data_IF_812779824277
#
_entry.id   IF_812779824277
#
_cell.length_a   1.000
_cell.length_b   1.000
_cell.length_c   1.000
_cell.angle_alpha   90.00
_cell.angle_beta   90.00
_cell.angle_gamma   90.00
#
_symmetry.space_group_name_H-M   'P 1'
#
loop_
_entity.id
_entity.type
_entity.pdbx_description
1 polymer ?
#
# COMPACT_ATOMS: atom_id res chain seq x y z
N UNK A 1 -9.99 -8.31 -1.81
CA UNK A 1 -8.88 -7.14 -0.70
C UNK A 1 -8.04 -8.09 0.43
N UNK A 2 -8.27 -9.05 0.27
CA UNK A 2 -7.70 -9.57 1.54
C UNK A 2 -5.78 -9.71 1.41
N UNK A 3 -5.83 -9.99 0.71
CA UNK A 3 -4.18 -9.85 0.34
C UNK A 3 -3.39 -8.62 0.15
N UNK A 4 -3.72 -7.38 0.06
CA UNK A 4 -3.17 -6.64 -0.01
C UNK A 4 -3.27 -5.19 1.33
N UNK A 5 -4.37 -5.56 2.14
CA UNK A 5 -4.69 -5.88 3.45
C UNK A 5 -3.22 -6.19 4.51
N UNK A 6 -3.58 -7.92 4.49
CA UNK A 6 -2.32 -8.67 5.15
C UNK A 6 -0.55 -8.21 4.75
N UNK A 7 -0.93 -7.72 3.46
CA UNK A 7 0.50 -7.40 3.11
C UNK A 7 1.36 -6.34 3.08
N UNK A 8 0.63 -5.01 2.59
CA UNK A 8 1.09 -3.69 2.60
C UNK A 8 0.38 -2.76 3.69
N UNK A 9 -0.78 -3.04 4.12
CA UNK A 9 -1.69 -2.15 5.01
C UNK A 9 -1.98 -2.11 6.25
N UNK A 10 -1.99 -3.76 6.47
CA UNK A 10 -1.92 -4.25 7.94
C UNK A 10 -0.37 -3.68 8.71
N UNK A 11 0.66 -4.08 8.02
CA UNK A 11 1.80 -3.78 8.36
C UNK A 11 1.96 -2.69 8.89
N UNK A 12 1.90 -1.28 8.10
CA UNK A 12 1.75 -0.26 8.40
C UNK A 12 1.06 0.30 9.75
N UNK A 13 0.07 0.53 9.24
CA UNK A 13 -1.60 0.61 10.62
C UNK A 13 -1.26 -0.01 11.88
N UNK A 14 -0.37 -1.22 11.83
CA UNK A 14 -0.37 -1.74 13.33
C UNK A 14 1.44 -1.23 13.89
N UNK A 15 2.23 -0.63 13.28
CA UNK A 15 3.19 -0.56 13.50
C UNK A 15 3.24 0.95 14.45
N UNK A 16 3.86 0.24 15.59
CA UNK A 16 3.99 0.85 16.59
C UNK A 16 4.82 2.20 16.78
N UNK A 17 4.01 3.47 17.52
CA UNK A 17 5.26 4.47 17.42
C UNK A 17 6.37 4.64 18.15
N UNK A 18 6.25 3.54 19.30
CA UNK A 18 7.44 3.30 20.54
C UNK A 18 8.41 2.66 19.83
N UNK A 19 8.01 1.98 19.03
CA UNK A 19 9.23 0.76 17.63
C UNK A 19 10.25 1.72 17.23
N UNK A 20 10.11 3.26 17.19
CA UNK A 20 10.44 4.12 16.20
C UNK A 20 10.94 5.34 16.85
N UNK A 21 12.18 5.73 17.05
CA UNK A 21 13.32 7.10 17.26
C UNK A 21 11.77 7.92 17.16
N UNK A 22 12.08 9.26 18.24
CA UNK A 22 10.97 10.46 18.56
C UNK A 22 10.78 11.13 16.93
N UNK A 23 11.88 11.23 16.41
CA UNK A 23 12.04 12.07 14.86
C UNK A 23 11.22 11.35 13.56
N UNK A 24 11.04 10.14 13.74
CA UNK A 24 10.33 9.16 12.40
C UNK A 24 9.34 9.32 13.24
N UNK A 25 8.47 9.32 14.52
CA UNK A 25 6.68 9.26 14.53
C UNK A 25 5.83 10.12 14.03
N UNK A 26 6.59 11.21 13.45
CA UNK A 26 5.34 12.25 12.64
C UNK A 26 5.41 11.40 11.24
N UNK A 27 6.43 11.45 10.91
CA UNK A 27 6.36 10.84 9.47
C UNK A 27 5.81 9.20 9.53
N UNK A 28 5.92 8.16 10.73
CA UNK A 28 5.00 7.35 10.83
C UNK A 28 3.54 7.29 10.80
N UNK A 29 3.20 8.56 11.38
CA UNK A 29 1.30 8.93 11.53
C UNK A 29 1.18 9.26 10.60
N UNK A 30 2.21 10.16 9.57
CA UNK A 30 1.88 10.76 8.30
C UNK A 30 1.58 10.02 7.00
N UNK A 31 2.42 8.44 7.21
CA UNK A 31 2.30 7.20 6.16
C UNK A 31 1.09 6.28 6.64
N UNK A 32 0.69 6.36 8.09
CA UNK A 32 -0.39 5.26 8.68
C UNK A 32 -1.76 5.68 8.01
N UNK A 33 -1.90 7.32 8.13
CA UNK A 33 -3.15 8.36 7.66
C UNK A 33 -3.31 7.96 5.84
N UNK A 34 -2.21 7.98 5.30
CA UNK A 34 -1.98 7.76 4.04
C UNK A 34 -2.66 6.64 3.78
N UNK A 35 -2.06 5.48 4.25
CA UNK A 35 -2.39 4.25 4.16
C UNK A 35 -3.86 3.62 4.30
N UNK A 36 -4.36 4.17 5.67
CA UNK A 36 -5.34 4.04 5.96
C UNK A 36 -6.27 4.79 4.34
N UNK A 37 -6.46 5.71 4.19
CA UNK A 37 -7.51 6.78 2.99
C UNK A 37 -7.06 5.70 1.53
N UNK A 38 -6.01 5.13 1.57
CA UNK A 38 -5.68 3.92 0.64
C UNK A 38 -6.44 2.70 0.59
N UNK A 39 -6.12 2.00 2.02
CA UNK A 39 -6.73 1.14 1.74
C UNK A 39 -8.38 1.06 1.88
N UNK A 40 -9.48 2.19 2.63
CA UNK A 40 -10.76 2.68 1.97
C UNK A 40 -10.83 2.73 0.37
N UNK A 41 -10.31 3.13 -0.08
CA UNK A 41 -10.51 3.19 -1.44
C UNK A 41 -10.09 2.28 -2.23
N UNK A 42 -9.28 1.63 -1.91
CA UNK A 42 -9.54 -0.01 -2.74
C UNK A 42 -10.43 -0.94 -1.84
N UNK A 43 -10.84 -0.83 -1.09
CA UNK A 43 -11.95 -1.92 -0.54
C UNK A 43 -12.96 -1.13 -1.00
N UNK A 44 -13.30 0.22 -1.64
CA UNK A 44 -14.71 0.83 -2.30
C UNK A 44 -14.45 0.58 -3.64
N UNK A 45 -13.47 -0.22 -4.24
CA UNK A 45 -13.73 -0.53 -5.91
C UNK A 45 -14.45 -2.11 -5.67
N UNK A 46 -15.73 -1.86 -7.16
CA UNK A 46 -16.80 -3.00 -7.00
C UNK A 46 -15.86 -4.13 -7.83
N UNK A 47 -14.93 -4.03 -8.62
CA UNK A 47 -14.14 -5.46 -9.47
C UNK A 47 -12.59 -5.27 -9.51
N UNK A 48 -12.21 -6.44 -9.84
CA UNK A 48 -10.73 -6.75 -9.52
C UNK A 48 -9.74 -6.05 -10.60
N UNK A 49 -10.72 -5.93 -12.11
CA UNK A 49 -9.72 -5.50 -12.71
C UNK A 49 -9.72 -3.52 -12.25
N UNK A 50 -10.84 -2.73 -11.62
CA UNK A 50 -10.43 -1.59 -11.62
C UNK A 50 -9.92 -1.46 -10.50
N UNK A 51 -9.48 -2.92 -9.21
CA UNK A 51 -8.53 -2.59 -8.02
C UNK A 51 -7.21 -2.72 -8.97
N UNK A 52 -6.92 -3.78 -10.12
CA UNK A 52 -5.49 -3.95 -10.77
C UNK A 52 -5.25 -2.31 -11.26
N UNK A 53 -5.99 -1.78 -12.28
CA UNK A 53 -5.63 -0.49 -12.78
C UNK A 53 -5.37 0.25 -12.12
N UNK A 54 -6.06 0.87 -10.54
CA UNK A 54 -5.85 1.40 -9.68
C UNK A 54 -4.86 1.79 -9.07
N UNK A 55 -4.12 0.19 -8.53
CA UNK A 55 -3.16 -0.14 -8.16
C UNK A 55 -2.10 0.05 -9.08
N UNK A 56 -2.12 0.08 -10.21
CA UNK A 56 -1.06 0.61 -11.33
C UNK A 56 -0.78 1.97 -11.69
N UNK A 57 -2.28 2.63 -11.34
CA UNK A 57 -2.34 4.26 -11.50
C UNK A 57 -0.99 4.76 -10.56
N UNK A 58 -1.38 4.13 -8.98
CA UNK A 58 -1.02 4.50 -7.79
C UNK A 58 0.26 4.46 -8.00
N UNK A 59 0.94 3.01 -8.27
CA UNK A 59 2.35 3.05 -8.45
C UNK A 59 3.44 4.28 -9.10
N UNK A 60 2.81 4.58 -10.23
CA UNK A 60 3.43 5.62 -11.15
C UNK A 60 3.21 6.97 -10.38
N UNK A 61 2.22 7.25 -9.61
CA UNK A 61 1.80 9.03 -8.91
C UNK A 61 3.23 9.01 -8.26
N UNK A 62 3.04 10.82 -8.25
CA UNK A 62 3.65 11.70 -7.82
C UNK A 62 3.56 11.09 -5.94
N UNK A 63 2.05 11.16 -5.68
CA UNK A 63 2.52 11.05 -4.21
C UNK A 63 2.58 9.61 -3.85
N UNK A 64 2.23 8.76 -4.00
CA UNK A 64 2.55 7.43 -4.04
C UNK A 64 4.08 6.87 -3.76
N UNK A 65 5.17 7.49 -4.89
CA UNK A 65 6.17 7.51 -4.87
C UNK A 65 6.68 7.99 -3.63
N UNK A 66 6.26 9.35 -3.13
CA UNK A 66 6.26 10.07 -1.90
C UNK A 66 6.49 9.09 -0.40
N UNK A 67 5.14 8.51 -0.32
CA UNK A 67 4.68 7.72 0.88
C UNK A 67 5.77 6.60 0.48
N UNK A 68 6.04 5.48 -0.77
CA UNK A 68 6.81 4.33 -0.62
C UNK A 68 8.28 5.06 -0.29
N UNK A 69 8.55 6.41 -0.36
CA UNK A 69 10.14 6.81 0.20
C UNK A 69 10.14 6.64 1.36
N UNK A 70 8.62 7.20 2.09
CA UNK A 70 8.85 7.62 3.71
C UNK A 70 8.37 5.98 4.37
N UNK A 71 7.58 5.37 3.51
CA UNK A 71 7.48 4.07 4.41
C UNK A 71 8.59 3.36 4.10
N UNK A 72 9.27 2.84 3.09
CA UNK A 72 10.90 2.37 2.78
C UNK A 72 11.81 3.20 3.98
N UNK A 73 12.29 4.14 4.29
CA UNK A 73 12.58 4.95 4.82
C UNK A 73 12.63 3.96 6.76
N UNK A 74 11.62 3.40 7.04
CA UNK A 74 10.38 3.30 7.87
C UNK A 74 10.89 2.16 7.79
N UNK A 75 11.60 1.37 7.13
CA UNK A 75 11.29 0.20 6.94
C UNK A 75 10.28 -0.72 6.67
N UNK A 76 8.96 -0.32 6.24
CA UNK A 76 7.60 -0.56 6.07
C UNK A 76 7.34 -0.58 4.84
N UNK A 77 6.97 -2.17 4.33
CA UNK A 77 6.10 -2.74 3.47
C UNK A 77 5.30 -1.56 2.08
N UNK A 78 5.74 -1.29 1.26
CA UNK A 78 5.38 -0.52 -0.19
C UNK A 78 3.97 -1.28 -0.87
N UNK A 79 3.45 -0.86 -1.85
CA UNK A 79 2.47 -1.75 -2.64
C UNK A 79 3.22 -1.93 -3.75
N UNK A 80 4.56 -1.00 -4.13
CA UNK A 80 5.66 -1.44 -4.84
C UNK A 80 5.96 -3.03 -4.55
N UNK A 81 6.08 -3.36 -3.24
CA UNK A 81 6.68 -4.56 -3.05
C UNK A 81 6.34 -5.97 -3.55
N UNK A 82 4.92 -5.45 -3.68
CA UNK A 82 3.79 -6.72 -3.83
C UNK A 82 3.81 -6.76 -5.40
N UNK A 83 4.07 -5.85 -6.39
CA UNK A 83 3.87 -5.68 -7.80
C UNK A 83 3.34 -6.84 -8.43
N UNK A 84 4.71 -7.89 -8.22
CA UNK A 84 5.02 -8.72 -9.23
C UNK A 84 3.93 -10.28 -8.87
N UNK A 85 3.80 -10.46 -7.37
CA UNK A 85 3.05 -11.44 -7.23
C UNK A 85 1.40 -10.87 -7.28
N UNK A 86 0.98 -9.66 -6.83
CA UNK A 86 0.32 -9.41 -7.16
C UNK A 86 -0.25 -9.04 -9.09
N UNK A 87 0.27 -8.94 -9.72
CA UNK A 87 -0.17 -9.20 -10.91
C UNK A 87 -0.06 -10.37 -11.59
N UNK A 88 0.88 -11.29 -11.06
CA UNK A 88 0.54 -12.73 -11.20
C UNK A 88 -0.93 -13.17 -10.63
N UNK A 89 -1.57 -13.08 -9.68
CA UNK A 89 -2.40 -13.52 -8.95
C UNK A 89 -3.44 -12.58 -9.98
N UNK A 90 -3.60 -11.61 -10.22
CA UNK A 90 -4.44 -10.72 -10.83
C UNK A 90 -4.75 -11.96 -12.60
N UNK A 91 -3.74 -12.31 -13.25
CA UNK A 91 -3.47 -12.97 -14.41
C UNK A 91 -3.91 -14.74 -13.80
N UNK A 92 -3.74 -14.95 -12.64
CA UNK A 92 -4.06 -16.43 -12.69
C UNK A 92 -5.70 -16.92 -12.11
N UNK A 93 -6.46 -15.18 -11.91
CA UNK A 93 -7.84 -15.30 -11.64
C UNK A 93 -8.49 -14.61 -13.05
N UNK A 94 -7.66 -14.49 -13.77
CA UNK A 94 -8.12 -14.10 -15.33
C UNK A 94 -8.61 -12.45 -15.35
N UNK A 95 -8.14 -12.01 -14.86
CA UNK A 95 -7.85 -10.18 -14.52
C UNK A 95 -7.08 -10.05 -15.65
N UNK A 96 -7.70 -9.19 -16.41
CA UNK A 96 -5.90 -8.87 -17.44
C UNK A 96 -6.15 -7.22 -17.30
N UNK A 97 -5.41 -6.46 -17.46
CA UNK A 97 -5.18 -4.76 -17.53
C UNK A 97 -5.65 -4.36 -18.31
#
# INVERSE_FOLDING_TARGET
>A
MAYLDRRAFQPVLQAKPDDFPRSQRDKLAHVQHATESDRRRFHAYESAGKVLRMFKDDLTSPHAKQIHRELRDLQLPTIDDLRDEFERMARDLGVEP
#
